data_IF_377505680196
#
_entry.id   IF_377505680196
#
_cell.length_a   1.000
_cell.length_b   1.000
_cell.length_c   1.000
_cell.angle_alpha   90.00
_cell.angle_beta   90.00
_cell.angle_gamma   90.00
#
_symmetry.space_group_name_H-M   'P 1'
#
loop_
_entity.id
_entity.type
_entity.pdbx_description
1 polymer ?
#
# COMPACT_ATOMS: atom_id res chain seq x y z
N UNK A 1 21.37 12.08 -37.37
CA UNK A 1 20.19 10.97 -37.35
C UNK A 1 21.74 9.33 -36.98
N UNK A 2 21.31 9.07 -36.13
CA UNK A 2 21.91 7.87 -35.36
C UNK A 2 21.20 6.79 -35.91
N UNK A 3 21.01 5.93 -37.22
CA UNK A 3 20.08 4.54 -37.10
C UNK A 3 20.11 4.05 -35.83
N UNK A 4 18.47 4.10 -35.40
CA UNK A 4 18.44 2.87 -34.36
C UNK A 4 19.03 1.82 -34.64
N UNK A 5 19.23 0.96 -33.41
CA UNK A 5 20.42 0.17 -33.55
C UNK A 5 19.31 -1.15 -33.78
N UNK A 6 19.69 -1.60 -34.93
CA UNK A 6 18.94 -2.79 -35.82
C UNK A 6 18.67 -3.84 -35.14
N UNK A 7 17.20 -4.18 -34.09
CA UNK A 7 16.80 -5.76 -33.98
C UNK A 7 17.21 -6.21 -32.54
N UNK A 8 16.89 -5.20 -31.79
CA UNK A 8 16.79 -6.18 -30.62
C UNK A 8 15.72 -6.77 -30.53
N UNK A 9 15.98 -8.10 -30.08
CA UNK A 9 14.82 -9.59 -30.01
C UNK A 9 14.75 -9.72 -28.84
N UNK A 10 13.57 -9.48 -28.37
CA UNK A 10 13.47 -9.93 -26.87
C UNK A 10 13.65 -11.45 -26.51
N UNK A 11 14.53 -11.66 -25.62
CA UNK A 11 14.96 -12.90 -25.27
C UNK A 11 12.87 -13.57 -24.59
N UNK A 12 12.28 -13.63 -25.12
CA UNK A 12 10.92 -14.07 -24.54
C UNK A 12 11.00 -15.59 -23.73
N UNK A 13 12.08 -16.40 -23.34
CA UNK A 13 12.37 -17.72 -22.71
C UNK A 13 12.51 -16.94 -21.47
N UNK A 14 13.19 -15.95 -21.54
CA UNK A 14 13.91 -14.78 -20.30
C UNK A 14 12.70 -14.35 -19.40
N UNK A 15 11.55 -13.72 -20.27
CA UNK A 15 10.58 -12.91 -19.87
C UNK A 15 9.28 -14.09 -19.53
N UNK A 16 9.24 -15.10 -19.81
CA UNK A 16 8.79 -15.83 -19.99
C UNK A 16 9.48 -16.37 -18.04
N UNK A 17 10.10 -16.87 -18.51
CA UNK A 17 10.81 -17.92 -17.00
C UNK A 17 10.80 -16.37 -15.94
N UNK A 18 10.84 -14.92 -16.21
CA UNK A 18 10.81 -14.08 -15.24
C UNK A 18 9.08 -14.06 -14.86
N UNK A 19 8.32 -14.04 -15.40
CA UNK A 19 7.09 -14.01 -15.01
C UNK A 19 6.30 -15.54 -14.34
N UNK A 20 7.34 -16.67 -14.68
CA UNK A 20 6.74 -17.72 -13.79
C UNK A 20 7.30 -17.91 -12.81
N UNK A 21 8.82 -16.80 -12.33
CA UNK A 21 9.35 -16.44 -10.93
C UNK A 21 10.68 -18.08 -11.07
N UNK A 22 10.69 -18.02 -12.49
CA UNK A 22 11.67 -19.44 -12.90
C UNK A 22 13.23 -19.20 -12.59
N UNK A 23 13.58 -17.53 -12.71
CA UNK A 23 15.01 -17.17 -12.93
C UNK A 23 15.75 -17.25 -11.87
N UNK A 24 16.71 -17.59 -11.84
CA UNK A 24 17.69 -17.43 -10.92
C UNK A 24 17.84 -15.91 -10.56
N UNK A 25 18.57 -15.50 -8.96
CA UNK A 25 18.82 -14.35 -8.58
C UNK A 25 19.69 -13.44 -9.70
N UNK A 26 21.17 -13.95 -10.50
CA UNK A 26 21.44 -13.60 -11.25
C UNK A 26 20.90 -13.04 -12.40
N UNK A 27 20.42 -14.00 -13.23
CA UNK A 27 19.75 -13.37 -14.51
C UNK A 27 18.48 -13.02 -14.42
N UNK A 28 17.97 -12.96 -12.87
CA UNK A 28 16.65 -12.08 -12.78
C UNK A 28 17.24 -10.73 -12.56
N UNK A 29 18.35 -10.57 -12.48
CA UNK A 29 18.99 -8.72 -12.30
C UNK A 29 19.42 -8.28 -13.41
N UNK A 30 20.22 -9.43 -14.61
CA UNK A 30 19.98 -8.58 -15.78
C UNK A 30 18.89 -8.40 -16.44
N UNK A 31 17.89 -9.53 -16.29
CA UNK A 31 16.63 -9.21 -17.32
C UNK A 31 15.82 -7.89 -16.61
N UNK A 32 15.93 -8.00 -15.07
CA UNK A 32 15.19 -6.38 -14.66
C UNK A 32 15.68 -5.10 -14.88
N UNK A 33 17.38 -5.46 -14.72
CA UNK A 33 17.95 -3.87 -15.45
C UNK A 33 17.92 -3.39 -17.07
N UNK A 34 17.55 -4.90 -17.89
CA UNK A 34 17.35 -4.67 -19.10
C UNK A 34 15.53 -4.18 -19.40
N UNK A 35 14.46 -4.62 -18.76
CA UNK A 35 13.40 -4.40 -18.64
C UNK A 35 12.96 -2.53 -18.04
N UNK A 36 13.96 -2.17 -17.27
CA UNK A 36 13.87 -0.88 -16.82
C UNK A 36 14.58 0.21 -18.22
N UNK A 37 15.81 -0.53 -19.00
CA UNK A 37 16.20 0.17 -19.92
C UNK A 37 15.74 0.16 -21.28
N UNK A 38 14.78 -0.88 -21.67
CA UNK A 38 14.49 -0.85 -22.92
C UNK A 38 12.61 -1.01 -22.65
N UNK A 39 12.04 -0.23 -23.16
CA UNK A 39 10.14 -0.18 -22.87
C UNK A 39 9.57 -0.74 -23.64
N UNK A 40 10.20 -1.13 -24.87
CA UNK A 40 9.39 -2.03 -26.30
C UNK A 40 9.33 -3.39 -25.26
N UNK A 41 10.47 -4.10 -24.29
CA UNK A 41 9.91 -4.88 -23.63
C UNK A 41 9.64 -5.07 -22.34
N UNK A 42 9.24 -4.17 -21.95
CA UNK A 42 8.60 -3.55 -20.62
C UNK A 42 7.25 -4.11 -21.12
N UNK A 43 6.73 -3.39 -22.37
CA UNK A 43 5.18 -3.64 -22.99
C UNK A 43 4.88 -4.84 -22.85
N UNK A 44 5.85 -5.34 -23.67
CA UNK A 44 5.81 -7.00 -24.34
C UNK A 44 5.38 -7.86 -22.74
N UNK A 45 6.50 -7.50 -22.02
CA UNK A 45 6.07 -8.17 -20.51
C UNK A 45 5.29 -8.10 -19.72
N UNK A 46 4.70 -6.91 -19.46
CA UNK A 46 3.12 -6.38 -19.37
C UNK A 46 1.81 -7.29 -19.98
N UNK A 47 1.99 -7.24 -21.17
CA UNK A 47 1.13 -7.96 -21.73
C UNK A 47 1.41 -9.69 -21.56
N UNK A 48 2.20 -10.07 -21.90
CA UNK A 48 2.78 -11.67 -20.84
C UNK A 48 1.90 -11.64 -20.01
N UNK A 49 2.24 -11.03 -18.71
CA UNK A 49 1.60 -11.01 -17.71
C UNK A 49 0.43 -10.92 -17.76
N UNK A 50 -0.19 -10.28 -18.08
CA UNK A 50 -2.13 -9.64 -18.21
C UNK A 50 -2.51 -11.06 -18.94
N UNK A 51 -2.38 -11.85 -20.28
CA UNK A 51 -2.61 -13.05 -20.47
C UNK A 51 -2.58 -13.81 -19.72
N UNK A 52 -1.37 -14.14 -19.01
CA UNK A 52 -1.12 -15.69 -18.00
C UNK A 52 -2.21 -14.98 -16.89
N UNK A 53 -2.80 -13.98 -16.35
CA UNK A 53 -3.92 -13.77 -15.71
C UNK A 53 -5.21 -13.75 -15.84
N UNK A 54 -5.52 -14.19 -17.38
CA UNK A 54 -6.69 -14.39 -17.88
C UNK A 54 -6.94 -16.12 -17.78
N UNK A 55 -5.95 -16.79 -17.63
CA UNK A 55 -5.95 -18.10 -18.01
C UNK A 55 -5.69 -18.92 -16.85
N UNK A 56 -5.52 -18.29 -15.60
CA UNK A 56 -6.13 -18.48 -13.97
C UNK A 56 -7.78 -18.76 -14.02
N UNK A 57 -8.59 -18.10 -14.66
CA UNK A 57 -10.06 -17.87 -14.15
C UNK A 57 -10.59 -18.57 -14.93
N UNK A 58 -10.04 -19.62 -15.44
CA UNK A 58 -11.35 -20.86 -15.98
C UNK A 58 -11.17 -22.24 -15.56
N UNK A 59 -10.52 -22.29 -14.37
CA UNK A 59 -10.70 -24.01 -13.65
C UNK A 59 -11.03 -24.07 -13.16
N UNK A 60 -11.85 -23.62 -12.05
CA UNK A 60 -12.55 -23.82 -10.97
C UNK A 60 -13.70 -23.95 -10.62
N UNK A 61 -14.80 -25.02 -11.09
CA UNK A 61 -16.13 -25.72 -11.15
C UNK A 61 -15.71 -26.45 -10.25
N UNK A 62 -15.49 -26.97 -9.03
CA UNK A 62 -15.59 -27.95 -8.38
C UNK A 62 -16.95 -28.00 -7.09
N UNK A 63 -17.90 -28.37 -7.25
CA UNK A 63 -19.14 -28.61 -6.38
C UNK A 63 -18.80 -29.64 -5.29
N UNK A 64 -19.32 -28.75 -4.40
CA UNK A 64 -18.81 -29.49 -2.47
C UNK A 64 -19.42 -30.32 -2.40
N UNK A 65 -19.04 -31.90 -2.22
CA UNK A 65 -19.64 -32.53 -1.34
C UNK A 65 -19.36 -32.57 0.23
N UNK A 66 -20.98 -32.35 0.97
CA UNK A 66 -20.74 -32.07 1.93
C UNK A 66 -21.45 -33.74 2.89
N UNK A 67 -20.29 -33.90 3.45
CA UNK A 67 -20.43 -34.77 4.79
C UNK A 67 -19.00 -35.08 5.84
N UNK A 68 -18.89 -34.76 6.74
CA UNK A 68 -17.99 -35.11 7.72
C UNK A 68 -18.55 -34.95 8.93
N UNK A 69 -18.22 -35.80 10.30
CA UNK A 69 -19.03 -35.47 11.58
C UNK A 69 -18.47 -34.85 12.10
N UNK A 70 -18.95 -34.48 13.93
CA UNK A 70 -18.08 -34.20 14.63
C UNK A 70 -17.58 -35.26 15.59
N UNK A 71 -15.99 -35.11 16.11
CA UNK A 71 -15.65 -35.26 17.71
C UNK A 71 -15.15 -34.09 18.62
N UNK A 72 -15.33 -34.99 19.82
CA UNK A 72 -14.60 -33.57 20.61
C UNK A 72 -13.72 -34.49 21.15
N UNK A 73 -13.01 -33.62 21.75
CA UNK A 73 -11.30 -34.06 22.80
C UNK A 73 -11.26 -32.72 23.69
N UNK A 74 -11.34 -33.47 24.55
CA UNK A 74 -11.27 -32.63 26.04
C UNK A 74 -9.34 -32.03 26.48
N UNK A 75 -9.59 -31.28 27.30
CA UNK A 75 -7.63 -30.42 27.84
C UNK A 75 -7.04 -31.19 28.23
N UNK A 76 -5.68 -30.75 28.16
CA UNK A 76 -5.13 -30.66 29.30
C UNK A 76 -4.41 -29.26 29.29
N UNK A 77 -4.07 -28.79 30.79
CA UNK A 77 -2.98 -27.48 30.92
C UNK A 77 -1.80 -28.37 31.56
N UNK A 78 -0.05 -27.82 31.24
CA UNK A 78 0.47 -27.24 31.94
C UNK A 78 1.02 -25.89 31.92
N UNK A 79 2.42 -25.31 33.03
CA UNK A 79 2.79 -23.90 32.33
C UNK A 79 4.05 -24.46 32.58
N UNK A 80 4.96 -23.35 32.64
CA UNK A 80 5.60 -22.81 31.75
C UNK A 80 7.10 -22.55 31.33
N UNK A 81 7.34 -22.42 30.15
CA UNK A 81 8.77 -22.10 29.55
C UNK A 81 9.02 -21.33 28.77
N UNK A 82 9.92 -20.65 28.94
CA UNK A 82 10.19 -18.98 28.52
C UNK A 82 10.87 -19.43 26.88
N UNK A 83 10.74 -18.22 26.08
CA UNK A 83 11.45 -18.18 24.44
C UNK A 83 10.77 -18.67 23.69
N UNK A 84 10.79 -18.08 22.14
CA UNK A 84 10.76 -18.02 21.00
C UNK A 84 9.56 -17.76 20.44
N UNK A 85 8.89 -17.25 19.60
CA UNK A 85 7.66 -17.00 19.02
C UNK A 85 8.13 -16.58 17.46
N UNK A 86 6.89 -17.31 16.64
CA UNK A 86 7.53 -17.37 14.75
C UNK A 86 6.90 -16.27 14.51
N UNK A 87 7.31 -15.86 13.22
CA UNK A 87 6.73 -15.42 12.00
C UNK A 87 5.76 -15.70 11.08
N UNK A 88 4.10 -15.53 11.42
CA UNK A 88 3.70 -16.09 10.72
C UNK A 88 2.02 -15.55 10.59
N UNK A 89 1.85 -14.02 10.98
CA UNK A 89 0.86 -13.60 10.49
C UNK A 89 0.65 -12.23 10.03
N UNK A 90 1.20 -11.83 9.37
CA UNK A 90 1.42 -10.76 8.51
C UNK A 90 0.44 -10.68 7.00
N UNK A 91 -0.57 -12.25 6.82
CA UNK A 91 -0.90 -11.78 5.10
C UNK A 91 -2.41 -11.75 5.73
N UNK A 92 -3.30 -11.87 6.40
CA UNK A 92 -4.40 -11.05 6.80
C UNK A 92 -4.42 -9.81 7.27
N UNK A 93 -3.41 -9.13 7.28
CA UNK A 93 -3.40 -7.53 7.94
C UNK A 93 -4.03 -6.64 6.75
N UNK A 94 -3.30 -7.22 5.33
CA UNK A 94 -3.57 -6.31 3.86
C UNK A 94 -4.82 -6.52 3.37
N UNK A 95 -5.49 -7.35 3.20
CA UNK A 95 -6.87 -7.43 2.84
C UNK A 95 -8.22 -6.33 3.81
N UNK A 96 -7.87 -6.00 4.55
CA UNK A 96 -8.11 -4.45 5.30
C UNK A 96 -7.77 -3.80 5.22
N UNK A 97 -6.98 -3.25 4.59
CA UNK A 97 -6.51 -2.08 4.47
C UNK A 97 -7.74 -1.37 2.70
N UNK A 98 -8.34 -2.53 2.01
CA UNK A 98 -8.63 -2.15 0.89
C UNK A 98 -10.28 -1.59 1.36
N UNK A 99 -10.36 -2.21 2.38
CA UNK A 99 -12.11 -2.16 3.09
C UNK A 99 -12.33 -0.71 4.57
N UNK A 100 -11.37 -0.58 5.00
CA UNK A 100 -10.99 0.28 5.60
C UNK A 100 -11.31 1.65 5.24
N UNK A 101 -10.98 2.06 4.10
CA UNK A 101 -11.17 3.41 3.03
C UNK A 101 -12.58 3.69 2.40
N UNK A 102 -13.29 2.67 2.47
CA UNK A 102 -14.07 2.21 1.43
C UNK A 102 -15.56 2.18 2.60
N UNK A 103 -15.01 1.99 3.74
CA UNK A 103 -16.11 1.94 4.69
C UNK A 103 -16.06 3.29 5.49
N UNK A 104 -15.64 4.30 5.35
CA UNK A 104 -15.87 5.57 6.27
C UNK A 104 -16.81 6.34 5.74
N UNK A 105 -16.68 6.67 4.44
CA UNK A 105 -17.47 7.39 3.27
C UNK A 105 -18.68 7.10 2.74
N UNK A 106 -20.17 7.46 2.73
CA UNK A 106 -21.23 7.16 2.05
C UNK A 106 -22.40 7.79 2.54
N UNK A 107 -23.20 8.43 2.07
CA UNK A 107 -23.77 8.57 0.30
C UNK A 107 -23.89 9.54 -0.42
N UNK A 108 -23.93 8.91 -1.55
CA UNK A 108 -24.44 9.76 -2.95
C UNK A 108 -24.26 8.75 -3.98
N UNK A 109 -25.44 8.38 -4.90
CA UNK A 109 -25.07 6.78 -5.42
C UNK A 109 -24.52 6.73 -6.86
N UNK A 110 -24.63 7.63 -7.26
CA UNK A 110 -23.83 7.31 -8.71
C UNK A 110 -22.41 8.34 -9.08
N UNK A 111 -22.42 9.52 -8.42
CA UNK A 111 -20.69 9.76 -8.18
C UNK A 111 -19.73 9.46 -7.26
N UNK A 112 -20.32 8.31 -6.39
CA UNK A 112 -19.69 7.82 -5.52
C UNK A 112 -18.83 6.66 -6.19
N UNK A 113 -19.27 6.50 -7.28
CA UNK A 113 -19.08 4.95 -8.07
C UNK A 113 -17.26 5.11 -8.97
N UNK A 114 -17.47 6.31 -9.60
CA UNK A 114 -16.81 6.88 -10.91
C UNK A 114 -15.42 7.68 -9.62
N UNK A 115 -15.95 8.14 -8.42
CA UNK A 115 -15.04 8.51 -7.14
C UNK A 115 -14.02 7.05 -6.85
N UNK A 116 -14.58 6.36 -6.52
CA UNK A 116 -14.01 5.31 -6.29
C UNK A 116 -13.12 4.84 -6.80
N UNK A 117 -13.62 4.42 -8.24
CA UNK A 117 -12.52 4.05 -9.25
C UNK A 117 -11.44 4.92 -9.30
N UNK A 118 -11.47 5.98 -9.55
CA UNK A 118 -10.30 6.71 -9.42
C UNK A 118 -9.85 6.72 -8.33
N UNK A 119 -9.72 6.71 -7.37
CA UNK A 119 -9.04 6.53 -5.87
C UNK A 119 -8.51 5.08 -5.92
N UNK A 120 -9.38 4.28 -6.12
CA UNK A 120 -8.31 2.57 -6.10
C UNK A 120 -7.64 2.68 -7.36
N UNK A 121 -7.90 3.34 -8.40
CA UNK A 121 -7.18 3.59 -9.60
C UNK A 121 -5.82 3.93 -9.57
N UNK A 122 -6.14 5.33 -8.60
CA UNK A 122 -4.67 6.13 -7.85
C UNK A 122 -3.90 5.26 -7.18
N UNK A 123 -4.58 4.47 -6.29
CA UNK A 123 -3.61 3.40 -5.11
C UNK A 123 -3.07 2.41 -5.97
N UNK A 124 -3.46 1.80 -6.73
CA UNK A 124 -3.62 0.45 -7.66
C UNK A 124 -2.18 0.84 -8.64
N UNK A 125 -1.74 2.19 -9.00
CA UNK A 125 -0.68 2.47 -9.52
C UNK A 125 0.25 2.80 -8.44
N UNK A 126 0.40 3.78 -7.75
CA UNK A 126 1.19 3.71 -6.73
C UNK A 126 1.49 2.31 -6.32
N UNK A 127 1.12 1.54 -5.68
CA UNK A 127 1.43 -0.07 -5.63
C UNK A 127 2.33 -0.34 -6.61
N UNK A 128 2.07 -0.38 -7.83
CA UNK A 128 3.04 -0.94 -9.44
C UNK A 128 3.92 -0.25 -9.71
N UNK A 129 4.11 1.14 -9.05
CA UNK A 129 5.24 2.10 -9.03
C UNK A 129 6.52 1.61 -8.44
N UNK A 130 6.75 1.38 -7.04
CA UNK A 130 7.14 1.39 -6.16
C UNK A 130 7.17 -0.01 -5.21
N UNK A 131 7.93 -1.28 -6.22
CA UNK A 131 7.78 -2.36 -5.97
C UNK A 131 8.74 -2.88 -4.65
N UNK A 132 9.29 -2.12 -3.86
CA UNK A 132 9.41 -2.24 -2.39
C UNK A 132 9.69 -1.06 -1.63
N UNK A 133 9.74 0.31 -1.85
CA UNK A 133 10.52 1.15 -1.21
C UNK A 133 9.58 2.30 -0.08
N UNK A 134 8.05 2.53 -0.77
CA UNK A 134 6.83 3.07 -0.01
C UNK A 134 6.46 2.29 1.60
N UNK A 135 7.06 1.99 2.38
CA UNK A 135 6.31 1.20 3.53
C UNK A 135 5.52 0.37 3.52
N UNK A 136 5.99 -0.81 3.11
CA UNK A 136 4.81 -2.11 2.52
C UNK A 136 3.50 -1.75 2.95
N UNK A 137 2.76 -1.15 1.98
CA UNK A 137 1.15 -1.07 1.47
C UNK A 137 1.42 -2.41 0.99
N UNK A 138 1.36 -3.53 1.36
CA UNK A 138 1.70 -5.10 0.21
C UNK A 138 0.55 -5.67 0.90
N UNK A 139 -0.39 -5.92 -0.12
CA UNK A 139 -1.29 -7.09 0.19
C UNK A 139 0.20 -8.53 -0.35
N UNK A 140 -0.60 -9.63 0.58
CA UNK A 140 -0.03 -10.99 0.31
C UNK A 140 -0.90 -11.61 -0.73
N UNK A 141 -0.90 -12.33 -1.65
CA UNK A 141 -1.01 -13.19 -2.53
C UNK A 141 -0.03 -14.05 -1.60
N UNK A 142 -0.83 -15.34 -1.25
CA UNK A 142 -0.12 -15.86 -0.31
C UNK A 142 0.87 -16.58 -0.86
N UNK A 143 2.68 -16.26 -1.09
CA UNK A 143 3.99 -16.81 -1.37
C UNK A 143 5.01 -16.24 -0.50
N UNK A 144 5.72 -16.81 0.42
CA UNK A 144 6.96 -16.90 1.17
C UNK A 144 7.33 -15.46 1.82
N UNK A 145 7.87 -16.00 3.28
CA UNK A 145 8.57 -14.81 4.50
C UNK A 145 9.43 -14.51 4.28
N UNK A 146 9.29 -12.92 3.78
CA UNK A 146 10.74 -12.16 4.14
C UNK A 146 11.17 -11.69 5.57
N UNK A 147 12.32 -11.69 6.09
CA UNK A 147 12.69 -11.44 7.53
C UNK A 147 13.22 -9.83 7.57
N UNK A 148 13.11 -9.75 9.00
CA UNK A 148 12.91 -8.35 9.32
C UNK A 148 14.35 -7.34 9.25
N UNK A 149 15.42 -8.30 8.53
CA UNK A 149 16.99 -7.94 8.16
C UNK A 149 16.86 -7.10 7.38
N UNK A 150 16.25 -6.76 6.54
CA UNK A 150 16.31 -6.02 5.08
C UNK A 150 15.21 -4.83 5.62
N UNK A 151 14.32 -4.56 6.55
CA UNK A 151 13.79 -3.09 6.76
C UNK A 151 15.35 -2.34 7.39
N UNK A 152 16.46 -2.50 7.70
CA UNK A 152 17.45 -1.94 8.46
C UNK A 152 18.47 -0.98 7.30
N UNK A 153 18.48 -1.54 6.57
CA UNK A 153 19.19 -1.00 5.41
C UNK A 153 18.62 0.42 5.02
N UNK A 154 17.21 1.26 5.07
CA UNK A 154 16.96 2.25 4.35
C UNK A 154 17.23 3.21 5.42
N UNK A 155 18.85 3.59 5.81
CA UNK A 155 18.81 4.81 6.40
C UNK A 155 19.21 5.54 5.35
N UNK A 156 18.88 7.08 5.65
CA UNK A 156 19.32 7.72 4.44
C UNK A 156 19.54 8.04 2.96
N UNK A 157 18.67 9.12 2.35
CA UNK A 157 19.19 9.48 0.70
C UNK A 157 18.52 8.88 -0.34
N UNK A 158 17.89 8.13 -0.23
CA UNK A 158 16.78 7.66 -1.50
C UNK A 158 15.96 9.06 -1.72
N UNK A 159 16.42 9.66 -3.08
CA UNK A 159 15.25 10.83 -3.04
C UNK A 159 14.00 9.73 -3.70
N UNK A 160 13.10 10.55 -2.92
CA UNK A 160 11.67 10.82 -3.80
C UNK A 160 11.53 11.31 -4.75
N UNK A 161 12.22 11.06 -5.84
CA UNK A 161 12.70 11.22 -7.06
C UNK A 161 11.22 11.11 -7.62
N UNK A 162 10.35 12.34 -8.02
CA UNK A 162 8.79 12.24 -7.83
C UNK A 162 8.64 11.30 -9.05
N UNK A 163 7.54 10.42 -8.72
CA UNK A 163 6.64 9.57 -9.10
C UNK A 163 6.74 10.15 -10.50
N UNK A 164 6.93 10.28 -11.51
CA UNK A 164 6.54 11.10 -12.62
C UNK A 164 5.68 9.87 -13.82
N UNK A 165 5.38 9.03 -12.92
CA UNK A 165 4.34 7.94 -13.82
C UNK A 165 3.34 8.19 -14.33
N UNK A 166 3.40 9.05 -15.57
CA UNK A 166 2.08 9.25 -16.51
C UNK A 166 0.84 8.97 -15.99
N UNK A 167 0.51 7.83 -16.09
CA UNK A 167 -0.89 7.33 -15.83
C UNK A 167 -1.70 7.31 -14.03
N UNK A 168 -0.65 7.86 -13.09
CA UNK A 168 -0.47 8.38 -11.95
C UNK A 168 -1.21 9.81 -11.78
N UNK A 169 0.11 10.51 -12.18
CA UNK A 169 0.01 12.06 -12.75
C UNK A 169 -1.62 11.82 -13.32
N UNK A 170 -2.05 11.43 -14.26
CA UNK A 170 -3.38 11.34 -15.12
C UNK A 170 -4.58 11.40 -13.69
N UNK A 171 -4.87 10.16 -13.29
CA UNK A 171 -5.21 9.67 -11.86
C UNK A 171 -5.39 11.08 -10.75
N UNK A 172 -4.62 11.03 -10.73
CA UNK A 172 -4.44 12.72 -9.59
C UNK A 172 -5.15 14.20 -10.27
N UNK A 173 -4.87 14.12 -11.35
CA UNK A 173 -5.50 15.38 -12.19
C UNK A 173 -6.94 15.30 -12.31
N UNK A 174 -7.58 14.12 -12.47
CA UNK A 174 -9.02 13.27 -12.69
C UNK A 174 -9.53 13.65 -11.06
N UNK A 175 -8.71 12.85 -10.18
CA UNK A 175 -9.54 13.36 -8.96
C UNK A 175 -9.50 14.84 -8.48
N UNK A 176 -8.47 15.87 -8.95
CA UNK A 176 -8.48 17.08 -8.79
C UNK A 176 -9.52 18.06 -9.40
N UNK A 177 -9.68 17.58 -10.80
CA UNK A 177 -10.78 18.34 -11.47
C UNK A 177 -12.50 17.60 -11.23
N UNK A 178 -12.13 16.47 -10.51
CA UNK A 178 -14.00 16.18 -10.12
C UNK A 178 -13.87 17.42 -8.28
N UNK A 179 -12.34 17.11 -7.69
CA UNK A 179 -12.53 18.28 -6.63
C UNK A 179 -13.03 20.12 -7.09
N UNK A 180 -12.53 20.09 -7.76
CA UNK A 180 -12.57 21.26 -8.93
C UNK A 180 -14.41 21.98 -8.70
N UNK A 181 -15.20 20.60 -9.42
CA UNK A 181 -16.21 20.59 -9.59
C UNK A 181 -17.32 20.48 -8.22
N UNK A 182 -16.44 19.85 -6.79
CA UNK A 182 -17.22 20.13 -6.01
C UNK A 182 -16.05 20.28 -4.84
N UNK A 183 -16.22 21.33 -4.89
CA UNK A 183 -15.08 21.99 -3.39
C UNK A 183 -15.61 21.78 -1.71
N UNK A 184 -16.38 21.45 -1.81
CA UNK A 184 -17.09 21.48 -0.61
C UNK A 184 -17.43 19.81 0.04
N UNK A 185 -16.46 18.71 -0.84
CA UNK A 185 -16.01 17.78 -0.59
C UNK A 185 -15.07 17.25 0.26
N UNK A 186 -15.04 17.57 0.88
CA UNK A 186 -13.90 16.98 2.29
C UNK A 186 -13.42 15.73 2.15
N UNK A 187 -14.01 14.72 1.69
CA UNK A 187 -13.89 13.28 1.50
C UNK A 187 -12.95 13.31 0.24
N UNK A 188 -13.53 13.76 -0.58
CA UNK A 188 -13.00 13.78 -2.31
C UNK A 188 -11.80 14.23 -1.80
N UNK A 189 -11.67 15.53 -1.22
CA UNK A 189 -10.45 16.17 -0.69
C UNK A 189 -9.23 15.56 -0.08
N UNK A 190 -9.42 15.01 1.14
CA UNK A 190 -8.68 13.75 1.83
C UNK A 190 -8.33 12.85 1.18
N UNK A 191 -9.33 12.28 0.04
CA UNK A 191 -8.64 10.82 -0.43
C UNK A 191 -7.87 11.71 -1.61
N UNK A 192 -7.70 12.85 -2.34
CA UNK A 192 -6.92 13.59 -3.25
C UNK A 192 -5.50 13.55 -2.44
N UNK A 193 -5.63 14.19 -1.70
CA UNK A 193 -4.47 14.58 -0.38
C UNK A 193 -3.46 13.08 -0.46
N UNK A 194 -4.29 12.03 0.24
CA UNK A 194 -3.97 10.52 0.38
C UNK A 194 -2.93 9.98 -0.79
N UNK A 195 -3.74 10.06 -1.88
CA UNK A 195 -3.31 9.85 -2.82
C UNK A 195 -1.75 10.35 -3.15
N UNK A 196 -1.93 11.79 -3.12
CA UNK A 196 -0.29 12.34 -3.50
C UNK A 196 0.40 12.40 -2.30
N UNK A 197 0.13 11.82 -1.25
CA UNK A 197 1.19 11.83 0.07
C UNK A 197 1.62 10.08 -0.43
N UNK A 198 0.43 8.96 -0.94
CA UNK A 198 1.41 7.70 -0.83
C UNK A 198 2.32 8.18 -2.62
N UNK A 199 1.89 8.88 -3.67
CA UNK A 199 2.66 8.91 -4.43
C UNK A 199 3.74 9.96 -4.31
N UNK A 200 4.38 10.02 -2.99
CA UNK A 200 5.22 10.85 -2.24
C UNK A 200 5.25 12.51 -2.59
N UNK A 201 4.30 13.03 -3.06
CA UNK A 201 4.14 14.51 -3.31
C UNK A 201 3.85 15.34 -2.30
N UNK A 202 4.52 14.92 -1.34
CA UNK A 202 4.35 15.88 0.00
C UNK A 202 3.67 17.15 -0.03
N UNK A 203 4.37 17.88 -1.00
CA UNK A 203 4.01 19.76 -0.85
C UNK A 203 2.65 19.58 -1.59
N UNK A 204 1.98 18.68 -2.37
CA UNK A 204 0.84 18.68 -2.75
C UNK A 204 -0.15 18.30 -1.97
N UNK A 205 0.14 16.70 -1.58
CA UNK A 205 -0.66 16.71 0.27
C UNK A 205 -0.81 17.32 1.18
N UNK A 206 0.58 18.10 1.33
CA UNK A 206 0.30 19.10 2.61
C UNK A 206 -0.80 20.81 2.51
N UNK A 207 -0.72 20.75 0.81
CA UNK A 207 -1.53 22.35 0.23
C UNK A 207 -3.02 21.67 0.20
N UNK A 208 -3.01 20.26 -0.19
CA UNK A 208 -4.69 19.66 -0.07
C UNK A 208 -5.08 20.12 1.21
N UNK A 209 -4.49 18.74 1.68
CA UNK A 209 -5.13 18.42 3.17
C UNK A 209 -5.22 19.89 4.01
N UNK A 210 -4.55 21.03 4.25
CA UNK A 210 -4.33 22.01 4.82
C UNK A 210 -6.20 22.92 4.51
N UNK A 211 -6.72 22.31 3.72
CA UNK A 211 -7.98 22.86 3.35
C UNK A 211 -9.14 22.26 3.63
N UNK A 212 -8.39 20.73 4.67
CA UNK A 212 -9.57 20.11 5.53
C UNK A 212 -10.29 20.71 6.59
N UNK A 213 -11.32 20.12 7.53
CA UNK A 213 -12.00 20.81 8.62
C UNK A 213 -10.84 20.06 10.24
N UNK A 214 -10.50 21.37 10.64
CA UNK A 214 -9.56 21.33 11.88
C UNK A 214 -9.93 20.23 12.73
N UNK A 215 -10.99 20.00 12.86
CA UNK A 215 -11.54 19.30 14.40
C UNK A 215 -12.35 18.08 13.58
N UNK A 216 -12.15 17.41 12.40
CA UNK A 216 -12.60 16.30 11.65
C UNK A 216 -11.18 15.33 11.34
N UNK A 217 -11.22 14.14 11.63
CA UNK A 217 -10.06 12.97 11.58
C UNK A 217 -9.38 13.05 10.42
N UNK A 218 -10.04 14.10 9.39
CA UNK A 218 -9.01 13.66 7.92
C UNK A 218 -7.61 14.63 7.97
N UNK A 219 -7.98 15.53 8.91
CA UNK A 219 -6.99 16.27 9.20
C UNK A 219 -5.78 16.26 10.16
N UNK A 220 -5.67 14.86 10.45
CA UNK A 220 -4.30 14.06 10.56
C UNK A 220 -3.67 13.99 9.58
N UNK A 221 -4.44 13.97 8.01
CA UNK A 221 -3.17 14.11 6.76
C UNK A 221 -2.29 15.11 6.81
N UNK A 222 -2.85 15.97 7.35
CA UNK A 222 -1.63 17.61 7.63
C UNK A 222 -0.53 16.92 8.37
N UNK A 223 -0.51 16.57 9.23
CA UNK A 223 0.37 15.77 10.61
C UNK A 223 1.40 15.14 9.47
N UNK A 224 0.33 13.74 9.15
CA UNK A 224 1.07 12.73 8.52
C UNK A 224 2.62 13.12 7.70
N UNK A 225 1.62 14.38 6.71
CA UNK A 225 2.86 14.74 5.69
C UNK A 225 3.74 15.79 5.83
N UNK A 226 3.54 16.30 6.85
CA UNK A 226 4.62 17.00 7.74
C UNK A 226 5.69 15.81 8.48
N UNK A 227 4.99 14.80 9.16
CA UNK A 227 5.96 13.73 9.75
C UNK A 227 7.21 13.22 8.80
N UNK A 228 6.29 12.77 7.45
CA UNK A 228 6.96 12.49 6.27
C UNK A 228 8.31 13.27 5.48
N UNK A 229 7.53 14.44 5.70
CA UNK A 229 8.57 15.86 4.94
C UNK A 229 9.50 16.06 5.95
N UNK A 230 9.68 16.05 7.29
CA UNK A 230 10.58 16.48 8.30
C UNK A 230 11.31 15.78 8.94
N UNK A 231 12.28 16.23 9.05
CA UNK A 231 13.47 15.89 10.13
C UNK A 231 13.95 16.56 11.32
N UNK A 232 14.64 16.06 12.00
CA UNK A 232 14.83 16.35 13.78
C UNK A 232 13.95 16.87 13.93
N UNK A 233 14.06 17.65 14.92
CA UNK A 233 13.00 18.72 15.53
C UNK A 233 11.70 18.91 15.04
N UNK A 234 11.66 19.36 14.11
CA UNK A 234 10.55 19.12 13.36
C UNK A 234 9.41 18.49 12.94
N UNK A 235 10.28 16.65 12.81
CA UNK A 235 9.38 15.11 12.73
C UNK A 235 8.89 15.20 14.50
N UNK A 236 9.80 15.16 15.33
CA UNK A 236 9.09 15.31 16.27
C UNK A 236 7.90 15.80 16.51
N UNK A 237 7.99 16.96 16.38
CA UNK A 237 6.90 17.69 16.75
C UNK A 237 5.41 17.45 15.68
N UNK A 238 5.77 17.10 14.51
CA UNK A 238 4.53 17.08 13.81
C UNK A 238 4.34 15.32 13.81
N UNK A 239 4.80 14.20 14.93
CA UNK A 239 4.73 13.46 15.70
C UNK A 239 3.86 13.39 16.71
N UNK A 240 4.34 14.35 17.71
CA UNK A 240 3.78 14.61 18.68
C UNK A 240 2.34 15.06 18.15
N UNK A 241 2.07 16.02 17.39
CA UNK A 241 0.57 16.83 16.85
C UNK A 241 -0.33 15.86 16.50
N UNK A 242 0.71 14.84 15.43
CA UNK A 242 -0.32 13.46 14.65
C UNK A 242 -1.07 12.54 16.38
N UNK A 243 -0.13 12.12 17.52
CA UNK A 243 -0.30 11.71 18.10
C UNK A 243 -1.35 11.81 18.90
N UNK A 244 -1.37 13.49 19.41
CA UNK A 244 -2.82 14.19 19.75
C UNK A 244 -3.73 13.88 18.83
N UNK A 245 -4.05 14.48 18.17
CA UNK A 245 -5.02 14.10 17.00
C UNK A 245 -5.66 12.97 17.31
N UNK A 246 -4.81 11.86 16.82
CA UNK A 246 -5.04 10.21 16.82
C UNK A 246 -5.84 9.40 17.91
N UNK A 247 -5.35 9.85 19.12
CA UNK A 247 -5.90 10.04 20.48
C UNK A 247 -6.90 10.79 20.41
N UNK A 248 -7.38 11.68 20.04
CA UNK A 248 -8.61 12.12 19.93
C UNK A 248 -9.90 11.55 19.09
N UNK A 249 -9.23 11.31 18.14
CA UNK A 249 -10.28 10.40 16.94
C UNK A 249 -9.76 9.27 16.74
N UNK A 250 -9.51 7.94 18.48
CA UNK A 250 -9.46 7.02 18.66
C UNK A 250 -10.06 5.92 17.79
N UNK A 251 -10.93 6.07 16.81
CA UNK A 251 -11.97 5.16 16.56
C UNK A 251 -11.87 5.27 15.02
N UNK A 252 -11.03 6.06 14.28
CA UNK A 252 -10.80 6.33 13.31
C UNK A 252 -9.37 5.13 12.24
N UNK A 253 -9.56 4.00 11.16
CA UNK A 253 -8.80 3.32 11.30
C UNK A 253 -7.46 4.04 10.79
N UNK A 254 -7.49 4.68 10.19
CA UNK A 254 -6.26 5.39 9.24
C UNK A 254 -5.69 6.01 10.42
N UNK A 255 -5.93 6.61 11.37
CA UNK A 255 -5.30 7.29 12.32
C UNK A 255 -4.73 6.79 13.31
N UNK A 256 -5.63 5.46 13.76
CA UNK A 256 -5.29 4.53 14.49
C UNK A 256 -3.66 3.46 13.90
N UNK A 257 -4.22 3.12 12.88
CA UNK A 257 -2.81 2.29 11.84
C UNK A 257 -1.59 3.31 12.03
N UNK A 258 -1.68 4.38 11.20
CA UNK A 258 -0.30 5.45 11.21
C UNK A 258 -0.14 5.74 12.33
N UNK A 259 -0.33 5.96 13.54
CA UNK A 259 0.12 6.10 14.64
C UNK A 259 0.72 4.34 15.15
N UNK A 260 0.63 3.62 15.08
CA UNK A 260 1.43 2.23 15.29
C UNK A 260 2.40 2.74 14.68
N UNK A 261 2.49 2.59 13.15
CA UNK A 261 3.84 2.62 12.77
C UNK A 261 5.15 3.67 13.08
N UNK A 262 4.56 4.83 13.07
CA UNK A 262 5.04 5.98 13.75
C UNK A 262 5.43 5.71 14.92
N UNK A 263 4.83 5.14 15.84
CA UNK A 263 5.13 4.59 17.45
C UNK A 263 6.38 3.56 16.71
N UNK A 264 6.27 2.60 16.29
CA UNK A 264 7.52 1.33 15.52
C UNK A 264 8.94 2.41 15.72
N UNK A 265 8.79 3.22 14.41
CA UNK A 265 9.67 3.96 13.97
C UNK A 265 10.44 4.96 15.13
N UNK A 266 9.88 5.62 15.57
CA UNK A 266 10.33 6.26 17.38
C UNK A 266 11.02 5.58 18.22
N UNK A 267 10.52 3.63 18.04
CA UNK A 267 11.52 2.73 19.24
C UNK A 267 10.43 2.55 20.62
N UNK A 268 8.91 2.66 20.15
CA UNK A 268 8.05 2.59 21.06
C UNK A 268 7.19 1.19 20.75
N UNK A 269 7.89 -0.08 20.37
CA UNK A 269 7.29 -1.49 20.15
C UNK A 269 6.19 -1.51 20.67
N UNK A 270 6.41 -1.31 22.29
CA UNK A 270 4.68 -1.74 23.39
C UNK A 270 3.81 -0.84 22.52
N UNK A 271 3.77 0.49 22.63
CA UNK A 271 3.08 1.54 22.67
C UNK A 271 1.99 0.81 20.72
N UNK A 272 3.43 0.79 20.03
CA UNK A 272 2.72 0.25 18.17
C UNK A 272 1.87 -0.99 18.89
N UNK A 273 2.19 -1.93 18.96
CA UNK A 273 1.68 -3.18 19.23
C UNK A 273 -0.18 -2.67 19.89
N UNK A 274 0.21 -2.04 21.24
CA UNK A 274 -0.94 -1.74 21.56
C UNK A 274 -2.37 -0.57 20.35
N UNK A 275 -1.60 -0.15 19.77
CA UNK A 275 -2.40 0.75 18.77
C UNK A 275 -2.66 -0.38 17.63
N UNK A 276 -2.05 -0.82 17.24
CA UNK A 276 -2.62 -1.70 15.89
C UNK A 276 -3.32 -2.87 16.59
N UNK A 277 -3.18 -3.50 17.78
CA UNK A 277 -4.22 -4.29 18.09
C UNK A 277 -5.67 -3.51 18.38
N UNK A 278 -5.88 -2.66 18.62
CA UNK A 278 -6.66 -1.58 18.16
C UNK A 278 -7.24 -1.16 16.86
N UNK A 279 -6.43 -0.67 16.11
CA UNK A 279 -6.55 -0.79 14.31
C UNK A 279 -7.83 -2.09 13.80
N UNK A 280 -6.47 -3.42 14.47
CA UNK A 280 -7.60 -4.95 14.52
C UNK A 280 -8.84 -4.98 15.10
N UNK A 281 -9.13 -4.46 15.85
CA UNK A 281 -10.32 -4.08 16.55
C UNK A 281 -11.32 -3.50 15.82
N UNK A 282 -11.21 -2.24 15.18
CA UNK A 282 -11.80 -1.64 14.47
C UNK A 282 -11.76 -1.98 13.15
N UNK A 283 -10.94 -2.75 12.50
CA UNK A 283 -11.19 -3.14 11.41
C UNK A 283 -11.83 -4.84 11.50
N UNK A 284 -12.42 -5.17 12.41
CA UNK A 284 -13.71 -5.90 11.89
C UNK A 284 -14.94 -6.22 11.84
N UNK A 285 -15.57 -6.30 10.59
CA UNK A 285 -17.14 -6.20 10.64
C UNK A 285 -17.85 -6.68 11.66
#
# INVERSE_FOLDING_TARGET
MIDPPEHHQPDFEALAALADNRLDAARREVVLAHLHDCAHCTDLFAEMVETMALDEEEDEAVPPDLTTPVVPIQTQTPPPSARGFAPGLWVLAAAVLAAGLLLVFRPAAEQTAERGALVQQAYRQVAAIDGTRLLRFHYPTAAEPTTLKQARGVRGGGSWARLEHAPLLQTLAELAALLQQQPADHGLRADLAAANLAAGRLDHALVIAAELPRDGPEYGLVFLARYLAAEGEARTEAFRAFRAHAEQFDQTPFLVFNLSVMLAEQGEPEAADLWRARYEALAKP
#
